data_IF_325421390482
#
_entry.id   IF_325421390482
#
_cell.length_a   1.000
_cell.length_b   1.000
_cell.length_c   1.000
_cell.angle_alpha   90.00
_cell.angle_beta   90.00
_cell.angle_gamma   90.00
#
_symmetry.space_group_name_H-M   'P 1'
#
loop_
_entity.id
_entity.type
_entity.pdbx_description
1 polymer ?
#
# COMPACT_ATOMS: atom_id res chain seq x y z
N UNK A 1 -51.40 5.42 -43.82
CA UNK A 1 -50.69 4.39 -43.44
C UNK A 1 -49.19 5.00 -42.67
N UNK A 2 -49.14 5.35 -41.50
CA UNK A 2 -47.96 5.78 -40.94
C UNK A 2 -47.04 4.39 -40.01
N UNK A 3 -45.82 4.06 -41.13
CA UNK A 3 -44.75 3.40 -40.26
C UNK A 3 -44.19 3.63 -38.88
N UNK A 4 -44.37 3.56 -38.02
CA UNK A 4 -43.57 3.80 -36.35
C UNK A 4 -42.31 3.46 -36.77
N UNK A 5 -41.09 3.66 -36.79
CA UNK A 5 -39.64 3.27 -36.78
C UNK A 5 -39.28 3.35 -35.45
N UNK A 6 -39.46 2.27 -34.52
CA UNK A 6 -38.86 2.09 -33.07
C UNK A 6 -37.17 2.23 -33.21
N UNK A 7 -36.83 3.14 -33.01
CA UNK A 7 -35.07 3.21 -33.05
C UNK A 7 -35.31 2.32 -31.15
N UNK A 8 -34.36 1.84 -31.51
CA UNK A 8 -33.36 0.54 -30.20
C UNK A 8 -32.25 1.58 -30.00
N UNK A 9 -32.05 2.27 -29.07
CA UNK A 9 -31.08 2.82 -28.26
C UNK A 9 -29.82 1.98 -27.15
N UNK A 10 -29.24 1.33 -28.40
CA UNK A 10 -27.89 -0.02 -27.25
C UNK A 10 -27.48 1.34 -26.48
N UNK A 11 -27.32 1.05 -25.13
CA UNK A 11 -26.51 1.49 -24.05
C UNK A 11 -25.30 0.74 -24.05
N UNK A 12 -24.11 1.04 -24.17
CA UNK A 12 -22.74 0.35 -24.07
C UNK A 12 -22.71 -0.08 -22.67
N UNK A 13 -22.42 -0.86 -22.00
CA UNK A 13 -21.94 -0.72 -20.32
C UNK A 13 -20.69 -1.17 -20.84
N UNK A 14 -19.70 -0.22 -19.97
CA UNK A 14 -18.31 -0.53 -19.76
C UNK A 14 -18.10 -1.51 -17.90
N UNK A 15 -17.25 -2.20 -18.37
CA UNK A 15 -16.66 -3.05 -17.28
C UNK A 15 -16.15 -2.29 -16.60
N UNK A 16 -16.09 -2.40 -15.63
CA UNK A 16 -15.12 -1.48 -14.49
C UNK A 16 -14.33 -2.75 -13.96
N UNK A 17 -13.24 -2.98 -14.48
CA UNK A 17 -12.04 -4.10 -14.04
C UNK A 17 -11.33 -3.51 -12.82
N UNK A 18 -11.60 -3.82 -11.52
CA UNK A 18 -10.87 -3.50 -10.41
C UNK A 18 -9.38 -3.21 -10.75
N UNK A 19 -8.88 -1.94 -11.12
CA UNK A 19 -7.81 -1.61 -10.74
C UNK A 19 -6.79 -1.70 -9.54
N UNK A 20 -5.92 -2.57 -9.55
CA UNK A 20 -4.99 -2.65 -8.51
C UNK A 20 -4.60 -1.35 -8.28
N UNK A 21 -4.89 -0.75 -7.08
CA UNK A 21 -4.27 0.52 -6.77
C UNK A 21 -2.86 -0.04 -5.73
N UNK A 22 -1.89 0.18 -6.76
CA UNK A 22 -0.45 -0.21 -6.32
C UNK A 22 0.66 0.89 -5.56
N UNK A 23 0.58 0.76 -4.41
CA UNK A 23 1.95 1.76 -3.72
C UNK A 23 2.51 2.44 -4.57
N UNK A 24 3.30 3.16 -4.77
CA UNK A 24 4.71 3.76 -5.81
C UNK A 24 5.60 3.60 -4.97
N UNK A 25 6.37 3.34 -5.17
CA UNK A 25 8.17 3.33 -4.93
C UNK A 25 8.23 2.85 -3.22
N UNK A 26 7.17 1.58 -2.89
CA UNK A 26 7.46 0.86 -1.99
C UNK A 26 8.75 0.18 -1.40
N UNK A 27 10.08 0.32 -2.70
CA UNK A 27 11.43 -0.10 -2.13
C UNK A 27 11.95 1.19 -2.03
N UNK A 28 11.51 2.04 -1.84
CA UNK A 28 12.57 2.87 -1.65
C UNK A 28 13.65 3.39 -2.69
N UNK A 29 13.56 3.12 -3.93
CA UNK A 29 14.58 3.12 -4.86
C UNK A 29 14.57 4.39 -5.83
N UNK A 30 13.00 4.95 -6.01
CA UNK A 30 12.91 6.17 -6.59
C UNK A 30 13.45 7.31 -5.23
N UNK A 31 14.71 7.67 -5.43
CA UNK A 31 15.46 8.76 -4.43
C UNK A 31 16.22 9.11 -4.68
N UNK A 32 16.65 10.41 -4.58
CA UNK A 32 17.76 11.14 -4.42
C UNK A 32 18.44 11.50 -3.07
N UNK A 33 19.31 10.14 -3.05
CA UNK A 33 20.16 10.81 -1.99
C UNK A 33 22.06 10.44 -2.61
N UNK A 34 22.60 10.90 -2.36
CA UNK A 34 23.93 10.35 -2.26
C UNK A 34 24.38 9.05 -1.84
N UNK A 35 24.81 7.86 -2.90
CA UNK A 35 25.49 6.59 -2.80
C UNK A 35 26.10 6.68 -1.71
N UNK A 36 26.08 5.46 -0.53
CA UNK A 36 26.56 5.31 0.62
C UNK A 36 26.29 6.06 2.06
N UNK A 37 25.16 7.13 2.29
CA UNK A 37 25.22 8.02 2.77
C UNK A 37 23.23 7.62 3.83
N UNK A 38 23.07 8.96 4.77
CA UNK A 38 22.06 8.69 4.73
C UNK A 38 21.16 9.97 4.87
N UNK A 39 20.05 10.26 4.66
CA UNK A 39 18.99 11.88 4.81
C UNK A 39 18.20 11.77 5.78
N UNK A 40 18.06 13.32 6.56
CA UNK A 40 16.95 13.27 7.46
C UNK A 40 15.97 14.55 6.74
N UNK A 41 14.51 14.37 7.01
CA UNK A 41 13.41 15.14 6.92
C UNK A 41 13.54 16.08 5.70
N UNK A 42 13.14 17.07 5.52
CA UNK A 42 13.00 17.93 4.25
C UNK A 42 14.82 18.12 3.86
N UNK A 43 15.74 17.41 3.90
CA UNK A 43 16.80 16.64 3.00
C UNK A 43 16.87 15.58 2.48
N UNK A 44 15.72 14.71 2.53
CA UNK A 44 15.53 13.60 2.15
C UNK A 44 14.22 13.63 1.34
N UNK A 45 14.67 13.37 -0.08
CA UNK A 45 13.25 13.46 -1.56
C UNK A 45 13.22 11.93 -1.79
N UNK A 46 12.09 11.58 -1.42
CA UNK A 46 12.17 9.82 -2.00
C UNK A 46 10.77 10.18 -2.60
N UNK A 47 10.75 9.55 -3.59
CA UNK A 47 8.95 9.99 -3.99
C UNK A 47 7.90 9.01 -3.56
N UNK A 48 6.74 9.87 -3.41
CA UNK A 48 5.85 9.33 -3.36
C UNK A 48 5.61 8.65 -1.61
N UNK A 49 6.88 9.03 -1.01
CA UNK A 49 6.56 9.16 0.45
C UNK A 49 7.51 10.61 1.21
N UNK A 50 6.85 10.68 2.26
CA UNK A 50 7.08 11.51 3.47
C UNK A 50 8.20 10.49 4.07
N UNK A 51 9.69 10.62 4.22
CA UNK A 51 10.48 10.09 4.82
C UNK A 51 11.57 10.40 6.03
N UNK A 52 11.12 10.56 6.87
CA UNK A 52 11.90 11.22 7.99
C UNK A 52 13.29 10.83 7.73
N UNK A 53 13.90 9.83 7.31
CA UNK A 53 14.67 9.25 7.49
C UNK A 53 14.69 7.65 6.61
N UNK A 54 16.00 8.26 5.39
CA UNK A 54 16.66 7.37 4.34
C UNK A 54 17.59 6.68 4.05
N UNK A 55 18.12 5.79 4.34
CA UNK A 55 19.14 5.25 4.57
C UNK A 55 19.95 4.22 3.56
N UNK A 56 21.11 4.43 3.35
CA UNK A 56 21.55 3.37 2.06
C UNK A 56 21.84 2.45 2.67
N UNK A 57 21.59 0.93 1.92
CA UNK A 57 21.45 -0.21 2.34
C UNK A 57 22.76 -0.81 2.75
N UNK A 58 23.78 -0.53 2.37
CA UNK A 58 25.50 -0.65 2.97
C UNK A 58 25.59 0.69 3.90
N UNK A 59 25.15 1.68 4.40
CA UNK A 59 25.49 2.34 5.46
C UNK A 59 26.06 1.80 6.87
N UNK A 60 27.29 1.88 7.09
CA UNK A 60 27.94 1.65 8.14
C UNK A 60 27.48 2.18 9.31
N UNK A 61 26.99 3.59 9.19
CA UNK A 61 27.09 4.65 10.55
C UNK A 61 25.30 3.89 11.00
N UNK A 62 25.10 3.07 10.16
CA UNK A 62 23.37 2.88 10.53
C UNK A 62 23.62 0.76 10.58
N UNK A 63 24.63 0.56 10.87
CA UNK A 63 24.85 -1.29 10.92
C UNK A 63 24.66 -2.14 9.82
N UNK A 64 24.82 -1.19 8.70
CA UNK A 64 24.94 -2.32 7.51
C UNK A 64 23.50 -2.75 7.09
N UNK A 65 22.47 -2.26 6.81
CA UNK A 65 21.40 -3.09 6.70
C UNK A 65 21.03 -4.00 5.64
N UNK A 66 22.07 -3.66 4.37
CA UNK A 66 21.89 -5.08 3.75
C UNK A 66 23.04 -6.02 4.37
N UNK A 67 23.61 -6.05 5.47
CA UNK A 67 24.12 -7.12 5.72
C UNK A 67 23.62 -7.59 7.14
N UNK A 68 22.42 -7.22 7.39
CA UNK A 68 21.66 -7.58 8.54
C UNK A 68 21.06 -8.85 8.32
N UNK A 69 20.93 -10.16 9.35
CA UNK A 69 20.73 -11.28 9.13
C UNK A 69 19.38 -11.48 8.33
N UNK A 70 19.01 -12.16 7.57
CA UNK A 70 17.83 -12.40 6.77
C UNK A 70 17.43 -11.61 5.10
N UNK A 71 18.66 -11.12 4.87
CA UNK A 71 19.21 -10.08 4.19
C UNK A 71 17.88 -10.26 2.66
N UNK A 72 16.65 -9.45 2.44
CA UNK A 72 16.21 -9.35 1.07
C UNK A 72 16.68 -8.69 0.14
N UNK A 73 15.86 -8.30 -1.09
CA UNK A 73 16.15 -7.73 -2.52
C UNK A 73 16.06 -6.40 -1.74
N UNK A 74 17.39 -5.79 -0.93
CA UNK A 74 16.75 -4.13 -0.34
C UNK A 74 16.81 -3.41 -1.85
N UNK A 75 17.41 -3.42 -2.67
CA UNK A 75 17.93 -2.45 -3.77
C UNK A 75 18.96 -1.61 -2.69
N UNK A 76 18.88 -0.40 -3.05
CA UNK A 76 20.33 0.33 -2.52
C UNK A 76 19.85 1.53 -1.33
N UNK A 77 18.30 1.23 -1.43
CA UNK A 77 17.65 2.53 -0.03
C UNK A 77 16.84 1.54 0.53
N UNK A 78 16.63 2.11 1.97
CA UNK A 78 15.26 1.47 2.69
C UNK A 78 15.59 2.77 4.00
N UNK A 79 14.15 2.81 3.96
CA UNK A 79 13.48 3.60 4.91
C UNK A 79 13.49 3.41 6.15
N UNK A 80 13.75 4.12 7.61
CA UNK A 80 14.51 3.94 8.67
C UNK A 80 13.16 4.76 9.74
N UNK A 81 12.84 4.02 10.83
CA UNK A 81 12.01 4.90 11.20
C UNK A 81 12.56 4.96 13.01
N UNK A 82 12.98 6.17 13.23
CA UNK A 82 13.82 6.35 14.57
C UNK A 82 13.49 7.27 15.08
N UNK A 83 13.32 7.25 16.57
CA UNK A 83 12.78 7.74 17.70
C UNK A 83 11.08 8.06 17.04
N UNK A 84 10.19 9.19 17.43
CA UNK A 84 9.16 9.38 17.25
C UNK A 84 8.59 9.83 15.57
N UNK A 85 9.78 9.46 14.94
CA UNK A 85 9.62 9.58 13.55
C UNK A 85 8.60 9.20 12.77
N UNK A 86 7.91 9.43 11.49
CA UNK A 86 6.91 9.05 10.46
C UNK A 86 6.88 9.16 8.90
N UNK A 87 7.07 7.85 8.72
CA UNK A 87 6.87 7.52 7.65
C UNK A 87 5.69 7.38 6.89
N UNK A 88 5.16 8.10 6.02
CA UNK A 88 3.94 8.58 5.22
C UNK A 88 3.97 7.84 4.07
N UNK A 89 2.84 7.34 3.82
CA UNK A 89 2.73 7.44 2.13
C UNK A 89 2.10 8.56 1.43
N UNK A 90 2.13 8.47 0.02
CA UNK A 90 1.11 9.32 -0.91
C UNK A 90 0.11 8.56 -1.29
N UNK A 91 -0.32 7.23 -1.00
CA UNK A 91 -1.77 6.44 -1.13
C UNK A 91 -2.29 6.65 -0.44
N UNK A 92 -3.71 6.76 -1.39
CA UNK A 92 -5.08 7.17 -1.17
C UNK A 92 -5.80 5.77 -1.01
N UNK A 93 -5.80 5.52 0.39
CA UNK A 93 -6.81 4.27 0.42
C UNK A 93 -8.66 5.05 0.22
N UNK A 94 -9.62 3.57 -0.10
CA UNK A 94 -11.08 4.02 -0.31
C UNK A 94 -11.61 3.49 0.27
N UNK A 95 -12.81 4.18 1.45
CA UNK A 95 -13.20 3.70 2.42
C UNK A 95 -14.37 2.27 1.61
N UNK A 96 -14.57 1.37 2.24
CA UNK A 96 -15.02 0.42 1.86
C UNK A 96 -14.51 -0.87 1.34
N UNK A 97 -13.02 -0.43 0.70
CA UNK A 97 -12.63 -1.33 0.18
C UNK A 97 -11.30 -2.35 1.13
N UNK A 98 -11.38 -3.43 0.76
CA UNK A 98 -10.62 -4.40 1.29
C UNK A 98 -9.16 -4.51 0.73
N UNK A 99 -8.20 -3.98 1.51
CA UNK A 99 -6.92 -4.14 1.36
C UNK A 99 -5.84 -5.63 1.83
N UNK A 100 -4.57 -5.73 1.05
CA UNK A 100 -3.44 -6.54 2.05
C UNK A 100 -2.08 -5.40 1.75
N UNK A 101 -1.63 -5.11 3.32
CA UNK A 101 -0.61 -4.46 2.94
C UNK A 101 0.76 -5.32 3.51
N UNK A 102 1.81 -5.68 2.79
CA UNK A 102 2.88 -6.00 3.48
C UNK A 102 3.83 -5.62 3.44
N UNK A 103 4.82 -5.39 4.58
CA UNK A 103 6.64 -4.98 4.30
C UNK A 103 7.35 -5.76 5.13
N UNK A 104 8.48 -5.55 4.67
CA UNK A 104 9.86 -5.84 5.96
C UNK A 104 10.06 -5.14 6.95
N UNK A 105 10.35 -5.79 7.64
CA UNK A 105 11.33 -4.97 8.64
C UNK A 105 12.59 -5.72 9.43
N UNK A 106 13.27 -4.73 10.15
CA UNK A 106 14.63 -5.44 10.88
C UNK A 106 15.15 -4.13 11.59
N UNK A 107 15.68 -4.76 12.82
CA UNK A 107 16.48 -3.71 13.78
C UNK A 107 18.18 -2.94 13.43
N UNK A 108 18.40 -2.08 13.56
CA UNK A 108 19.86 -1.55 13.51
C UNK A 108 20.22 -2.03 14.68
N UNK A 109 21.68 -3.12 14.04
CA UNK A 109 22.29 -3.93 14.93
C UNK A 109 22.90 -2.16 15.34
N UNK A 110 23.38 -3.02 17.49
CA UNK A 110 24.57 -2.59 17.94
C UNK A 110 23.57 -1.41 18.72
N UNK A 111 22.31 -1.06 18.24
CA UNK A 111 21.54 0.16 19.07
C UNK A 111 20.11 -0.42 19.41
N UNK A 112 19.15 0.39 20.63
CA UNK A 112 18.38 -0.16 21.19
C UNK A 112 17.10 -0.43 20.44
N UNK A 113 16.47 -1.83 21.29
CA UNK A 113 14.95 -1.91 20.82
C UNK A 113 14.19 -0.88 20.19
N UNK A 114 13.53 -0.48 18.65
CA UNK A 114 12.77 0.46 18.41
C UNK A 114 11.44 -0.47 18.20
N UNK A 115 10.05 0.79 18.50
CA UNK A 115 8.99 0.30 18.37
C UNK A 115 7.98 1.24 17.58
N UNK A 116 7.08 0.88 16.80
CA UNK A 116 6.47 1.78 15.84
C UNK A 116 5.33 0.99 15.94
N UNK A 117 4.01 2.30 15.11
CA UNK A 117 2.71 1.66 15.00
C UNK A 117 2.52 1.82 13.78
N UNK A 118 1.58 1.08 13.01
CA UNK A 118 1.50 0.91 11.38
C UNK A 118 -0.51 1.28 11.42
N UNK A 119 -0.76 2.28 10.75
CA UNK A 119 -2.19 2.61 10.49
C UNK A 119 -2.38 2.87 9.28
N UNK A 120 -3.50 2.59 8.07
CA UNK A 120 -3.81 2.41 7.07
C UNK A 120 -5.26 2.27 6.72
N UNK A 121 -5.45 3.53 5.60
CA UNK A 121 -7.19 3.49 5.64
C UNK A 121 -7.91 3.73 6.86
N UNK A 122 -7.16 4.73 8.12
CA UNK A 122 -8.19 4.68 9.29
C UNK A 122 -8.28 3.17 9.98
N UNK A 123 -7.82 2.28 9.67
CA UNK A 123 -7.10 1.09 10.63
C UNK A 123 -6.05 1.31 11.41
N UNK A 124 -5.77 1.14 12.20
CA UNK A 124 -4.61 1.27 13.20
C UNK A 124 -4.66 -0.36 13.57
N UNK A 125 -3.25 -1.07 13.31
CA UNK A 125 -2.92 -2.17 13.71
C UNK A 125 -2.74 -2.49 14.78
N UNK A 126 -1.08 -3.41 15.12
CA UNK A 126 -0.88 -3.99 16.28
C UNK A 126 0.27 -3.04 16.63
N UNK A 127 0.98 -2.43 17.95
CA UNK A 127 2.18 -2.47 17.79
C UNK A 127 3.48 -3.65 17.55
N UNK A 128 4.50 -2.76 16.69
CA UNK A 128 5.43 -3.39 16.14
C UNK A 128 6.75 -3.31 16.88
N UNK A 129 7.76 -4.36 17.08
CA UNK A 129 8.78 -3.80 17.74
C UNK A 129 10.19 -4.49 17.07
N UNK A 130 10.79 -3.99 16.79
CA UNK A 130 12.48 -4.33 16.32
C UNK A 130 13.56 -4.34 17.20
N UNK A 131 14.32 -5.69 17.29
CA UNK A 131 15.01 -5.75 18.19
C UNK A 131 16.48 -5.38 18.24
N UNK A 132 17.54 -5.07 18.19
CA UNK A 132 19.12 -4.54 18.03
C UNK A 132 19.53 -6.15 17.16
N UNK A 133 19.86 -5.42 16.08
CA UNK A 133 20.57 -6.57 14.84
C UNK A 133 19.11 -7.79 14.41
N UNK A 134 17.97 -7.59 14.89
CA UNK A 134 16.92 -8.39 14.24
C UNK A 134 17.22 -8.86 12.70
N UNK A 135 16.96 -9.83 12.04
CA UNK A 135 16.47 -10.40 11.35
C UNK A 135 15.55 -9.84 9.94
N UNK A 136 15.72 -9.30 9.17
CA UNK A 136 14.69 -9.25 7.98
C UNK A 136 13.74 -9.96 8.15
N UNK A 137 12.22 -9.42 8.20
CA UNK A 137 11.32 -10.37 8.22
C UNK A 137 9.80 -9.68 7.61
N UNK A 138 9.20 -10.75 6.83
CA UNK A 138 7.81 -9.78 6.47
C UNK A 138 6.89 -9.55 7.44
N UNK A 139 5.88 -8.55 7.23
CA UNK A 139 4.72 -8.54 8.10
C UNK A 139 3.69 -8.47 6.70
N UNK A 140 2.51 -8.85 6.94
CA UNK A 140 1.20 -8.82 6.44
C UNK A 140 0.27 -9.17 6.69
N UNK A 141 -1.03 -7.77 6.40
CA UNK A 141 -2.15 -7.33 7.40
C UNK A 141 -3.08 -7.04 6.03
N UNK A 142 -4.17 -7.93 5.98
CA UNK A 142 -5.55 -8.06 5.86
C UNK A 142 -6.51 -7.04 6.30
N UNK A 143 -7.09 -5.91 5.81
CA UNK A 143 -8.11 -4.99 6.84
C UNK A 143 -8.87 -4.43 5.32
N UNK A 144 -9.78 -4.17 6.09
CA UNK A 144 -11.11 -2.65 4.98
C UNK A 144 -10.79 -1.58 5.68
N UNK A 145 -10.44 -0.87 4.37
CA UNK A 145 -10.13 0.42 4.81
C UNK A 145 -11.66 1.23 5.48
N UNK A 146 -11.29 2.11 6.55
CA UNK A 146 -12.67 2.93 7.25
C UNK A 146 -13.01 4.46 6.84
N UNK A 147 -11.55 4.68 6.08
CA UNK A 147 -11.69 6.15 5.55
C UNK A 147 -10.54 6.00 4.26
N UNK A 148 -9.94 6.77 3.78
CA UNK A 148 -8.93 7.34 2.66
C UNK A 148 -7.63 7.80 3.18
N UNK A 149 -7.19 7.80 4.50
CA UNK A 149 -6.44 7.70 5.41
C UNK A 149 -5.33 7.03 4.69
N UNK A 150 -3.80 7.74 4.46
CA UNK A 150 -2.73 7.01 3.77
C UNK A 150 -1.90 6.42 5.21
N UNK A 151 -1.14 5.71 4.24
CA UNK A 151 -0.24 4.37 4.97
C UNK A 151 0.88 5.18 6.24
N UNK A 152 0.39 5.13 7.10
CA UNK A 152 1.48 5.54 7.89
C UNK A 152 2.60 4.26 9.36
N UNK A 153 3.71 4.60 8.96
CA UNK A 153 4.44 4.03 10.31
C UNK A 153 4.83 5.17 11.07
N UNK A 154 4.77 5.23 12.27
CA UNK A 154 4.88 5.89 13.48
C UNK A 154 5.44 5.36 14.45
N UNK A 155 6.81 6.09 14.70
CA UNK A 155 7.57 5.26 15.99
C UNK A 155 7.11 5.97 16.96
N UNK A 156 6.81 5.21 18.38
CA UNK A 156 6.13 4.95 19.78
C UNK A 156 7.15 5.27 20.74
N UNK A 157 8.15 5.11 20.62
CA UNK A 157 9.52 5.79 21.68
C UNK A 157 10.39 6.19 20.99
N UNK A 158 10.98 7.17 21.95
CA UNK A 158 11.96 8.24 21.79
C UNK A 158 13.82 7.69 22.26
N UNK A 159 13.99 6.43 21.59
CA UNK A 159 15.43 5.69 21.87
C UNK A 159 16.17 5.80 21.00
N UNK A 160 17.28 5.95 20.80
CA UNK A 160 18.59 5.83 19.88
C UNK A 160 18.10 4.29 19.41
N UNK A 161 17.27 3.95 18.63
CA UNK A 161 16.87 2.80 17.98
C UNK A 161 16.45 2.62 16.59
N UNK A 162 16.65 2.20 15.73
CA UNK A 162 15.82 1.93 14.45
C UNK A 162 15.35 0.52 13.88
N UNK A 163 13.96 1.00 13.86
CA UNK A 163 13.37 -0.02 12.70
C UNK A 163 13.36 0.34 10.54
N UNK A 164 14.22 -0.75 10.13
CA UNK A 164 14.30 -0.43 8.87
C UNK A 164 13.41 -1.03 8.09
N UNK A 165 12.63 -0.27 7.01
CA UNK A 165 11.28 -0.46 6.60
C UNK A 165 11.96 -0.35 5.16
N UNK A 166 11.38 -1.91 4.59
CA UNK A 166 11.40 -1.79 2.94
C UNK A 166 10.36 -2.91 2.30
N UNK A 167 10.40 -2.81 0.79
CA UNK A 167 9.36 -3.65 -0.02
C UNK A 167 7.71 -3.66 0.64
N UNK A 168 7.65 -2.18 0.75
CA UNK A 168 5.88 -2.02 0.99
C UNK A 168 5.24 -2.49 -0.13
N UNK A 169 4.01 -2.96 0.61
CA UNK A 169 3.35 -3.14 -1.03
C UNK A 169 1.76 -3.14 -0.54
N UNK A 170 0.96 -2.56 -1.58
CA UNK A 170 -0.46 -2.31 -1.14
C UNK A 170 -1.14 -3.05 -2.27
N UNK A 171 -2.33 -3.98 -1.95
CA UNK A 171 -3.04 -5.06 -2.93
C UNK A 171 -4.48 -4.64 -2.49
N UNK A 172 -5.16 -4.53 -3.45
CA UNK A 172 -6.76 -4.56 -3.07
C UNK A 172 -7.20 -5.97 -3.65
N UNK A 173 -7.93 -6.46 -2.51
CA UNK A 173 -8.67 -7.94 -2.92
C UNK A 173 -9.44 -7.69 -3.54
N UNK A 174 -9.75 -8.02 -4.88
CA UNK A 174 -10.68 -7.81 -5.62
C UNK A 174 -12.32 -7.69 -5.23
N UNK A 175 -13.43 -6.98 -4.75
CA UNK A 175 -14.50 -7.42 -3.88
C UNK A 175 -14.94 -7.84 -5.38
N UNK A 176 -16.43 -8.48 -4.81
CA UNK A 176 -17.25 -9.46 -5.51
C UNK A 176 -18.00 -8.52 -6.51
N UNK A 177 -17.64 -8.91 -7.77
CA UNK A 177 -18.94 -7.86 -8.25
C UNK A 177 -20.08 -7.43 -7.88
N UNK A 178 -20.46 -5.98 -8.00
CA UNK A 178 -21.89 -5.65 -7.42
C UNK A 178 -22.94 -6.72 -7.95
N UNK A 179 -23.51 -6.70 -6.84
CA UNK A 179 -24.92 -7.44 -7.97
C UNK A 179 -25.79 -6.40 -9.18
N UNK A 180 -25.23 -5.55 -9.40
CA UNK A 180 -25.66 -4.83 -10.26
C UNK A 180 -25.54 -5.34 -11.65
N UNK A 181 -24.43 -6.35 -11.81
CA UNK A 181 -24.37 -7.20 -12.49
C UNK A 181 -25.29 -8.63 -13.17
N UNK A 182 -25.37 -8.54 -11.61
CA UNK A 182 -26.60 -9.63 -11.59
C UNK A 182 -28.16 -9.19 -11.96
N UNK A 183 -28.41 -7.57 -11.57
CA UNK A 183 -29.78 -7.10 -11.71
C UNK A 183 -29.78 -6.46 -13.22
N UNK A 184 -28.69 -6.47 -14.05
CA UNK A 184 -28.08 -6.13 -15.53
C UNK A 184 -28.67 -6.94 -16.22
N UNK A 185 -27.68 -8.47 -15.83
CA UNK A 185 -28.16 -9.53 -16.40
C UNK A 185 -29.70 -10.17 -16.47
N UNK A 186 -30.22 -9.77 -15.20
CA UNK A 186 -31.85 -10.48 -14.88
C UNK A 186 -32.64 -9.20 -16.11
N UNK A 187 -32.40 -7.47 -16.05
CA UNK A 187 -33.11 -7.00 -16.74
C UNK A 187 -32.90 -7.71 -17.88
N UNK A 188 -31.76 -7.40 -18.90
CA UNK A 188 -31.20 -7.73 -20.36
C UNK A 188 -31.88 -9.00 -20.22
N UNK A 189 -32.14 -10.28 -19.35
CA UNK A 189 -32.50 -11.23 -20.11
C UNK A 189 -34.79 -11.14 -19.69
N UNK A 190 -35.19 -10.32 -19.18
CA UNK A 190 -36.57 -9.70 -18.69
C UNK A 190 -36.78 -8.51 -20.60
N UNK A 191 -35.67 -7.80 -20.79
CA UNK A 191 -36.15 -7.33 -21.63
C UNK A 191 -36.35 -8.32 -23.04
N UNK A 192 -35.53 -9.61 -22.99
CA UNK A 192 -35.49 -10.17 -24.51
C UNK A 192 -37.03 -11.40 -24.15
N UNK A 193 -37.03 -11.66 -23.00
CA UNK A 193 -38.39 -12.61 -22.64
C UNK A 193 -39.46 -11.26 -23.39
N UNK A 194 -39.39 -10.12 -22.65
CA UNK A 194 -40.40 -9.40 -23.37
C UNK A 194 -40.69 -9.24 -24.51
N UNK A 195 -39.76 -9.16 -25.26
CA UNK A 195 -39.46 -9.11 -27.50
C UNK A 195 -40.04 -10.05 -27.66
N UNK A 196 -39.86 -10.89 -27.17
CA UNK A 196 -40.53 -12.58 -27.58
C UNK A 196 -42.12 -12.42 -27.37
N UNK A 197 -42.29 -12.14 -26.24
CA UNK A 197 -43.89 -12.41 -26.30
C UNK A 197 -44.76 -11.02 -26.99
N UNK A 198 -44.59 -9.88 -27.49
CA UNK A 198 -44.81 -8.94 -28.59
C UNK A 198 -44.81 -9.23 -30.43
N UNK A 199 -44.28 -10.11 -30.52
CA UNK A 199 -43.91 -10.95 -31.44
C UNK A 199 -44.47 -12.25 -32.14
N UNK A 200 -45.05 -12.66 -31.04
CA UNK A 200 -46.28 -13.61 -31.45
C UNK A 200 -47.32 -13.02 -31.08
#
# INVERSE_FOLDING_TARGET
MIKNILVAAAFGVAAFGAQANEIANGDFESSSSATGSYCYGSNCTVADWSAPLLIAANSGPWGDPSATAGAIGLGNWVAGIQNNGVLSSDFDFVAGHTYTVTWDDAGRSGYWTHSYDVTAGGASFAEYTTLAGQAWSEHSVSFTASSDAALTFAGVNTVDGTSFIDNVTVTTTAVPEPTSLLMMAAATLGLLAWRRRTQA
#
